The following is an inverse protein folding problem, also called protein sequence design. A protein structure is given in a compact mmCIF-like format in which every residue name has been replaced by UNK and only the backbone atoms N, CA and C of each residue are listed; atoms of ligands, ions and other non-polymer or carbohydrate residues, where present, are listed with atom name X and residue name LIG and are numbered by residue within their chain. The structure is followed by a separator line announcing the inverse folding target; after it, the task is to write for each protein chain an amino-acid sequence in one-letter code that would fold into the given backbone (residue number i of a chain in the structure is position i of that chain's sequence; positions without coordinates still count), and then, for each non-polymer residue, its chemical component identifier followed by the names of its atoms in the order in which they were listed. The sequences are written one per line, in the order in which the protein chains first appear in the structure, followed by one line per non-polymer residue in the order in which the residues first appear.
data_IF_106979000948
#
_entry.id   IF_106979000948
#
_cell.length_a   1.000
_cell.length_b   1.000
_cell.length_c   1.000
_cell.angle_alpha   90.00
_cell.angle_beta   90.00
_cell.angle_gamma   90.00
#
_symmetry.space_group_name_H-M   'P 1'
#
loop_
_entity.id
_entity.type
_entity.pdbx_description
1 polymer ?
#
# COMPACT_ATOMS: atom_id res chain seq x y z
N UNK A 1 29.54 -7.12 57.81
CA UNK A 1 29.36 -6.73 56.39
C UNK A 1 29.12 -7.40 55.76
N UNK A 2 27.52 -7.92 55.57
CA UNK A 2 27.26 -8.96 54.74
C UNK A 2 25.56 -8.90 54.38
N UNK A 3 24.72 -7.28 54.19
CA UNK A 3 23.83 -7.50 54.17
C UNK A 3 23.02 -8.52 53.23
N UNK A 4 22.07 -9.24 53.29
CA UNK A 4 21.32 -10.37 52.11
C UNK A 4 21.00 -9.32 51.51
N UNK A 5 21.61 -10.09 49.62
CA UNK A 5 21.23 -9.59 48.35
C UNK A 5 19.85 -8.92 48.35
N UNK A 6 18.70 -9.50 48.98
CA UNK A 6 17.17 -9.24 49.13
C UNK A 6 17.31 -8.25 49.94
N UNK A 7 17.98 -7.39 51.07
CA UNK A 7 17.71 -6.94 51.84
C UNK A 7 18.22 -5.77 51.22
N UNK A 8 19.44 -6.12 50.68
CA UNK A 8 20.10 -4.45 49.86
C UNK A 8 18.92 -4.40 48.62
N UNK A 9 18.29 -5.19 47.76
CA UNK A 9 17.79 -5.09 46.80
C UNK A 9 16.12 -4.05 47.44
N UNK A 10 15.73 -4.40 48.62
CA UNK A 10 14.52 -3.90 49.12
C UNK A 10 14.68 -2.11 49.57
N UNK A 11 16.33 -2.45 50.33
CA UNK A 11 16.49 -1.47 50.39
C UNK A 11 16.49 -0.29 49.06
N UNK A 12 17.10 -0.35 48.48
CA UNK A 12 17.36 0.39 46.62
C UNK A 12 16.30 0.76 46.13
N UNK A 13 15.12 -0.73 46.31
CA UNK A 13 13.80 0.25 45.69
C UNK A 13 13.02 1.08 46.91
N UNK A 14 13.05 0.69 47.61
CA UNK A 14 12.41 1.94 48.74
C UNK A 14 13.41 3.43 48.77
N UNK A 15 14.55 3.50 48.24
CA UNK A 15 15.32 4.50 48.37
C UNK A 15 14.77 5.36 46.72
N UNK A 16 14.77 4.44 45.68
CA UNK A 16 14.38 4.67 44.70
C UNK A 16 12.77 4.80 44.23
N UNK A 17 11.37 4.95 45.29
CA UNK A 17 10.78 5.73 45.77
C UNK A 17 10.88 6.72 46.28
N UNK A 18 11.62 7.26 46.82
CA UNK A 18 11.44 8.58 47.52
C UNK A 18 12.55 9.71 46.52
N UNK A 19 13.51 8.95 46.32
CA UNK A 19 14.77 9.56 45.45
C UNK A 19 14.42 8.94 44.23
N UNK A 20 13.20 8.83 43.69
CA UNK A 20 13.41 8.31 42.00
C UNK A 20 14.98 8.83 41.37
N UNK A 21 15.73 7.94 40.94
CA UNK A 21 17.25 8.35 40.27
C UNK A 21 17.15 9.09 38.95
N UNK A 22 17.74 9.93 39.12
CA UNK A 22 18.11 11.29 37.84
C UNK A 22 18.11 10.27 36.97
N UNK A 23 17.14 9.10 36.36
CA UNK A 23 17.26 8.61 35.07
C UNK A 23 17.82 9.71 33.61
N UNK A 24 18.63 8.92 33.02
CA UNK A 24 19.47 9.47 32.01
C UNK A 24 18.10 10.00 30.75
N UNK A 25 16.92 8.77 31.13
CA UNK A 25 15.38 9.76 30.07
C UNK A 25 15.33 10.93 30.13
N UNK A 26 15.33 11.31 31.56
CA UNK A 26 15.01 13.04 31.84
C UNK A 26 15.80 13.80 31.01
N UNK A 27 17.32 13.46 30.99
CA UNK A 27 18.23 14.51 29.99
C UNK A 27 18.20 13.84 28.35
N UNK A 28 17.06 14.06 27.60
CA UNK A 28 16.61 13.31 26.74
C UNK A 28 15.71 15.01 26.29
N UNK A 29 16.80 15.95 25.84
CA UNK A 29 16.21 17.50 25.10
C UNK A 29 15.47 16.72 25.18
N UNK A 30 13.57 17.53 25.30
CA UNK A 30 12.68 17.81 24.94
C UNK A 30 13.00 18.40 23.22
N UNK A 31 12.72 17.56 22.30
CA UNK A 31 12.95 18.28 21.07
C UNK A 31 12.05 19.20 20.89
N UNK A 32 12.73 20.68 20.96
CA UNK A 32 11.95 21.34 20.49
C UNK A 32 11.11 21.16 18.97
N UNK A 33 9.74 20.73 19.00
CA UNK A 33 9.31 20.45 17.78
C UNK A 33 8.79 21.82 17.17
N UNK A 34 8.91 22.14 16.28
CA UNK A 34 8.36 23.42 15.27
C UNK A 34 6.63 23.00 15.86
N UNK A 35 6.03 24.35 15.85
CA UNK A 35 4.56 24.31 16.27
C UNK A 35 3.77 23.59 15.33
N UNK A 36 4.26 23.95 13.85
CA UNK A 36 3.38 22.96 12.79
C UNK A 36 3.26 21.67 12.66
N UNK A 37 5.20 21.31 13.09
CA UNK A 37 4.91 19.40 13.02
C UNK A 37 4.20 19.51 14.55
N UNK A 38 3.97 20.23 15.90
CA UNK A 38 3.36 19.79 16.94
C UNK A 38 2.06 19.63 16.63
N UNK A 39 1.51 20.58 16.08
CA UNK A 39 -0.01 20.70 15.50
C UNK A 39 -0.45 19.22 14.76
N UNK A 40 0.31 18.86 13.66
CA UNK A 40 0.30 17.89 12.38
C UNK A 40 0.22 16.56 13.04
N UNK A 41 1.35 16.26 14.03
CA UNK A 41 1.26 15.21 14.86
C UNK A 41 -0.12 15.13 16.09
N UNK A 42 -0.68 16.23 16.58
CA UNK A 42 -1.99 16.17 17.30
C UNK A 42 -3.12 16.03 16.29
N UNK A 43 -2.92 16.36 15.09
CA UNK A 43 -4.04 15.92 14.35
C UNK A 43 -4.14 14.82 13.50
N UNK A 44 -3.00 14.24 13.18
CA UNK A 44 -2.84 12.72 12.55
C UNK A 44 -2.55 11.50 13.72
N UNK A 45 -2.24 12.37 14.30
CA UNK A 45 -2.11 10.47 15.75
C UNK A 45 -2.67 10.56 16.54
N UNK A 46 -3.15 11.59 17.60
CA UNK A 46 -3.94 12.27 18.96
C UNK A 46 -5.85 12.06 18.27
N UNK A 47 -6.03 12.71 17.28
CA UNK A 47 -7.44 13.23 17.12
C UNK A 47 -7.75 12.37 16.24
N UNK A 48 -7.04 11.78 14.68
CA UNK A 48 -7.25 11.03 14.08
C UNK A 48 -7.84 9.65 14.70
N UNK A 49 -9.22 9.26 14.43
CA UNK A 49 -10.04 8.30 14.29
C UNK A 49 -11.34 7.89 13.28
N UNK A 50 -11.44 6.16 12.90
CA UNK A 50 -11.85 5.78 11.95
C UNK A 50 -13.52 6.25 12.59
N UNK A 51 -13.73 7.17 12.07
CA UNK A 51 -15.36 8.51 12.46
C UNK A 51 -14.95 9.43 10.89
N UNK A 52 -16.25 9.13 10.64
CA UNK A 52 -16.41 10.46 9.00
C UNK A 52 -16.39 11.44 9.68
N UNK A 53 -16.62 11.96 10.61
CA UNK A 53 -16.84 13.40 11.01
C UNK A 53 -15.12 13.79 11.92
N UNK A 54 -14.66 12.77 11.99
CA UNK A 54 -12.96 13.05 12.28
C UNK A 54 -12.32 13.40 10.97
N UNK A 55 -12.28 12.17 10.63
CA UNK A 55 -11.92 12.28 8.49
C UNK A 55 -12.68 14.09 8.42
N UNK A 56 -13.29 14.37 8.40
CA UNK A 56 -13.99 15.51 7.54
C UNK A 56 -13.44 16.88 8.29
N UNK A 57 -12.79 16.49 9.68
CA UNK A 57 -12.36 17.74 10.25
C UNK A 57 -11.37 18.15 10.13
N UNK A 58 -10.44 17.10 9.78
CA UNK A 58 -8.83 17.00 9.83
C UNK A 58 -8.73 17.03 8.69
N UNK A 59 -9.43 16.65 7.45
CA UNK A 59 -9.09 17.22 6.18
C UNK A 59 -9.54 18.61 5.98
N UNK A 60 -10.54 19.48 6.94
CA UNK A 60 -10.55 20.64 6.72
C UNK A 60 -9.47 21.67 7.37
N UNK A 61 -8.99 21.22 8.59
CA UNK A 61 -7.68 21.38 9.02
C UNK A 61 -6.44 21.88 7.87
N UNK A 62 -5.97 20.32 7.36
CA UNK A 62 -5.09 20.13 6.42
C UNK A 62 -5.44 21.07 5.30
N UNK A 63 -6.25 21.39 4.40
CA UNK A 63 -6.41 22.65 3.58
C UNK A 63 -6.38 23.47 4.22
N UNK A 64 -6.47 23.98 5.32
CA UNK A 64 -6.27 25.67 5.87
C UNK A 64 -4.70 25.70 6.28
N UNK A 65 -4.08 24.89 5.82
CA UNK A 65 -2.31 25.04 6.30
C UNK A 65 -1.68 25.94 5.08
N UNK A 66 -0.58 26.78 5.99
CA UNK A 66 0.28 27.59 4.86
C UNK A 66 0.82 26.88 3.88
N UNK A 67 -0.56 26.55 2.72
CA UNK A 67 0.43 25.96 1.64
C UNK A 67 1.27 27.24 0.46
N UNK A 68 1.21 28.29 0.47
CA UNK A 68 1.96 29.49 -0.18
C UNK A 68 3.35 29.75 0.42
N UNK A 69 3.74 29.01 1.27
CA UNK A 69 5.09 29.43 1.93
C UNK A 69 6.45 28.04 1.45
N UNK A 70 7.17 28.76 0.68
CA UNK A 70 7.93 27.75 0.24
C UNK A 70 9.07 27.06 1.59
N UNK A 71 9.04 27.93 2.14
CA UNK A 71 9.96 27.61 3.21
C UNK A 71 9.63 26.45 4.19
N UNK A 72 8.20 26.50 4.52
CA UNK A 72 7.17 25.02 4.91
C UNK A 72 7.79 23.98 4.45
N UNK A 73 7.73 24.05 3.16
CA UNK A 73 7.42 22.33 2.38
C UNK A 73 6.18 21.81 3.16
N UNK A 74 4.78 22.22 3.21
CA UNK A 74 4.24 21.72 3.86
C UNK A 74 3.86 20.26 3.16
N UNK A 75 3.68 20.03 1.84
CA UNK A 75 3.31 18.76 1.37
C UNK A 75 4.27 17.89 1.79
N UNK A 76 5.53 18.01 1.74
CA UNK A 76 6.31 16.74 2.18
C UNK A 76 6.09 16.48 4.05
N UNK A 77 5.63 17.73 4.40
CA UNK A 77 5.36 17.66 5.89
C UNK A 77 4.73 16.90 6.69
N UNK A 78 3.49 17.14 5.77
CA UNK A 78 2.16 16.49 6.21
C UNK A 78 2.57 14.88 5.28
N UNK A 79 3.18 14.20 4.48
CA UNK A 79 3.42 13.34 4.02
C UNK A 79 3.70 12.62 5.02
N UNK A 80 5.31 13.05 5.35
CA UNK A 80 6.10 12.48 6.75
C UNK A 80 4.84 12.43 7.65
N UNK A 81 4.24 12.77 8.05
CA UNK A 81 3.41 13.05 9.32
C UNK A 81 2.53 11.83 9.30
N UNK A 82 1.85 11.52 7.73
CA UNK A 82 0.96 11.02 7.56
C UNK A 82 1.40 9.48 7.45
N UNK A 83 2.58 9.05 6.96
CA UNK A 83 2.90 7.89 7.31
C UNK A 83 3.62 7.52 8.70
N UNK A 84 4.11 8.52 9.32
CA UNK A 84 4.13 8.29 10.81
C UNK A 84 2.92 7.85 11.49
N UNK A 85 1.77 8.46 11.39
CA UNK A 85 0.74 7.84 11.79
C UNK A 85 0.75 6.89 11.82
N UNK A 86 0.72 6.32 10.09
CA UNK A 86 0.56 4.67 10.01
C UNK A 86 1.35 3.57 11.24
N UNK A 87 2.88 4.37 11.48
CA UNK A 87 3.49 3.99 12.30
C UNK A 87 3.51 3.70 13.42
N UNK A 88 3.03 4.06 13.59
CA UNK A 88 3.37 4.88 15.43
C UNK A 88 1.90 5.03 16.16
N UNK A 89 1.07 5.27 15.31
CA UNK A 89 -0.51 5.30 15.57
C UNK A 89 -1.78 4.21 15.61
N UNK A 90 -2.88 4.19 15.66
CA UNK A 90 -3.33 3.17 15.76
C UNK A 90 -4.03 2.32 14.53
N UNK A 91 -3.59 0.54 14.37
CA UNK A 91 -3.92 -0.11 13.32
C UNK A 91 -5.17 0.45 12.39
N UNK A 92 -5.97 0.59 13.63
CA UNK A 92 -7.63 1.10 12.62
C UNK A 92 -7.72 2.61 12.19
N UNK A 93 -6.51 3.50 12.56
CA UNK A 93 -6.34 4.56 11.88
C UNK A 93 -6.07 4.82 10.51
N UNK A 94 -5.16 3.35 10.16
CA UNK A 94 -4.62 3.27 8.80
C UNK A 94 -5.97 3.85 7.53
N UNK A 95 -7.03 3.24 7.82
CA UNK A 95 -8.08 3.45 7.18
C UNK A 95 -8.25 5.06 6.47
N UNK A 96 -8.24 5.32 8.30
CA UNK A 96 -8.92 6.82 7.72
C UNK A 96 -8.09 7.75 7.43
N UNK A 97 -6.71 7.37 7.76
CA UNK A 97 -5.54 8.28 6.96
C UNK A 97 -5.36 8.24 5.38
N UNK A 98 -5.91 6.85 5.11
CA UNK A 98 -6.30 7.00 3.51
C UNK A 98 -7.65 8.03 3.21
N UNK A 99 -8.42 8.02 3.86
CA UNK A 99 -9.77 8.49 3.63
C UNK A 99 -9.74 9.58 3.61
N UNK A 100 -8.46 10.59 4.56
CA UNK A 100 -7.95 11.66 4.67
C UNK A 100 -7.18 12.23 3.22
N UNK A 101 -6.29 11.46 2.81
CA UNK A 101 -5.93 11.39 1.71
C UNK A 101 -6.79 11.47 0.17
N UNK A 102 -7.10 10.82 0.40
CA UNK A 102 -8.89 10.98 -0.98
C UNK A 102 -9.51 12.44 -0.85
N UNK A 103 -9.57 12.39 0.55
CA UNK A 103 -10.20 14.19 0.17
C UNK A 103 -9.60 15.58 0.16
N UNK A 104 -8.11 15.00 0.50
CA UNK A 104 -6.96 16.14 0.21
C UNK A 104 -6.97 16.20 -1.43
N UNK A 105 -6.97 15.06 -2.27
CA UNK A 105 -6.87 14.76 -3.61
C UNK A 105 -6.91 16.02 -4.56
N UNK A 106 -8.45 16.53 -4.22
CA UNK A 106 -9.14 17.54 -4.95
C UNK A 106 -8.52 18.60 -4.78
N UNK A 107 -7.98 19.42 -3.81
CA UNK A 107 -7.60 20.48 -3.05
C UNK A 107 -6.00 20.66 -3.11
N UNK A 108 -5.11 19.42 -3.31
CA UNK A 108 -3.73 19.34 -3.41
C UNK A 108 -3.48 17.98 -3.57
N UNK A 109 -3.57 17.63 -5.25
CA UNK A 109 -3.04 16.35 -5.37
C UNK A 109 -1.97 15.66 -5.00
N UNK A 110 -0.68 16.88 -5.06
CA UNK A 110 0.25 16.66 -5.01
C UNK A 110 1.02 15.78 -3.34
N UNK A 111 0.12 15.91 -2.45
CA UNK A 111 -0.06 14.92 -1.20
C UNK A 111 -0.63 13.42 -1.31
N UNK A 112 -1.39 13.69 -2.15
CA UNK A 112 -1.94 12.20 -2.41
C UNK A 112 -1.07 11.09 -3.05
N UNK A 113 -0.13 12.06 -4.41
CA UNK A 113 1.16 11.18 -4.73
C UNK A 113 2.00 11.29 -4.01
N UNK A 114 2.49 12.17 -3.08
CA UNK A 114 4.00 11.89 -2.46
C UNK A 114 3.77 11.11 -1.30
N UNK A 115 2.40 10.93 -1.02
CA UNK A 115 1.76 9.16 0.29
C UNK A 115 2.30 7.90 -0.69
N UNK A 116 1.31 8.18 -2.07
CA UNK A 116 1.45 6.97 -2.70
C UNK A 116 3.49 6.43 -3.05
N UNK A 117 4.04 7.75 -3.38
CA UNK A 117 5.41 7.05 -3.57
C UNK A 117 6.18 7.08 -2.31
N UNK A 118 5.80 7.67 -1.26
CA UNK A 118 6.30 7.20 -0.01
C UNK A 118 6.07 5.66 0.47
N UNK A 119 4.94 5.52 0.51
CA UNK A 119 4.21 4.15 0.79
C UNK A 119 4.90 2.94 -0.21
N UNK A 120 5.26 2.60 -1.33
CA UNK A 120 5.55 2.21 -2.20
C UNK A 120 7.26 2.10 -1.76
N UNK A 121 8.21 3.25 -1.83
CA UNK A 121 9.36 3.50 -1.46
C UNK A 121 9.64 2.63 0.15
N UNK A 122 8.58 2.97 1.14
CA UNK A 122 8.54 2.07 2.12
C UNK A 122 9.06 0.70 2.26
N UNK A 123 7.95 0.12 1.60
CA UNK A 123 7.69 -0.98 1.08
C UNK A 123 9.36 -1.88 0.78
N UNK A 124 9.41 -1.28 -0.17
CA UNK A 124 10.89 -1.58 -1.00
C UNK A 124 12.28 -1.47 -0.45
N UNK A 125 12.09 -0.78 0.51
CA UNK A 125 13.29 -0.07 1.60
C UNK A 125 13.53 -1.71 2.51
N UNK A 126 11.75 -1.99 3.29
CA UNK A 126 11.66 -2.67 4.12
C UNK A 126 11.95 -4.19 3.72
N UNK A 127 11.75 -4.77 2.58
CA UNK A 127 12.26 -5.75 1.68
C UNK A 127 13.44 -5.95 1.61
N UNK A 128 14.51 -4.65 1.21
CA UNK A 128 15.84 -5.00 1.28
C UNK A 128 16.09 -4.85 2.67
N UNK A 129 15.66 -4.31 3.55
CA UNK A 129 16.64 -4.38 4.82
C UNK A 129 15.26 -4.97 5.65
N UNK A 130 15.20 -6.20 5.75
CA UNK A 130 14.60 -6.87 6.55
C UNK A 130 14.92 -7.07 8.05
N UNK A 131 13.98 -5.94 9.31
CA UNK A 131 14.43 -6.02 10.73
C UNK A 131 13.15 -6.48 11.01
N UNK A 132 13.44 -7.64 12.51
CA UNK A 132 12.08 -7.94 12.97
C UNK A 132 11.29 -6.62 14.06
N UNK A 133 12.26 -6.22 14.48
CA UNK A 133 11.55 -4.52 15.13
C UNK A 133 10.89 -3.77 14.38
N UNK A 134 10.67 -3.73 12.88
CA UNK A 134 9.88 -3.04 12.40
C UNK A 134 8.98 -3.50 11.23
N UNK A 135 8.94 -5.09 11.12
CA UNK A 135 7.83 -5.77 10.74
C UNK A 135 6.31 -5.50 10.98
N UNK A 136 5.69 -5.53 12.26
CA UNK A 136 4.69 -4.54 12.30
C UNK A 136 4.62 -3.38 11.52
N UNK A 137 5.54 -2.39 11.42
CA UNK A 137 5.21 -1.52 10.68
C UNK A 137 5.20 -1.83 9.09
N UNK A 138 5.90 -2.46 8.94
CA UNK A 138 6.20 -3.14 7.72
C UNK A 138 4.15 -3.72 7.03
N UNK A 139 4.24 -4.02 8.01
CA UNK A 139 2.33 -4.98 7.69
C UNK A 139 1.12 -3.66 7.97
N UNK A 140 1.83 -2.44 8.95
CA UNK A 140 0.82 -1.21 8.77
C UNK A 140 0.83 -0.37 7.60
N UNK A 141 2.13 -0.52 7.05
CA UNK A 141 2.24 0.26 5.67
C UNK A 141 2.00 -0.65 4.36
N UNK A 142 1.87 -1.88 4.56
CA UNK A 142 1.37 -2.99 3.17
C UNK A 142 -0.70 -2.54 3.16
N UNK A 143 -0.50 -2.36 4.56
CA UNK A 143 -2.18 -2.24 5.00
C UNK A 143 -2.71 -1.25 4.51
N UNK A 144 -1.98 -0.05 4.49
CA UNK A 144 -2.31 1.42 3.73
C UNK A 144 -2.02 1.49 2.33
N UNK A 145 -1.24 0.36 1.47
CA UNK A 145 -1.38 0.79 0.37
C UNK A 145 -2.77 -0.12 -0.17
N UNK A 146 -3.14 -1.08 0.65
CA UNK A 146 -4.61 -1.52 0.46
C UNK A 146 -5.44 -0.96 0.53
N UNK A 147 -5.42 0.14 1.48
CA UNK A 147 -6.37 1.14 1.63
C UNK A 147 -6.25 2.07 1.17
N UNK A 148 -5.61 2.83 0.57
CA UNK A 148 -5.73 3.71 -0.86
C UNK A 148 -5.95 3.58 -1.66
N UNK A 149 -6.24 1.75 -2.08
CA UNK A 149 -6.84 0.92 -3.35
C UNK A 149 -8.22 1.34 -2.98
N UNK A 150 -8.16 0.69 -2.04
CA UNK A 150 -9.72 1.32 -1.80
C UNK A 150 -10.55 2.30 -1.34
N UNK A 151 -9.44 3.83 -1.35
CA UNK A 151 -10.24 4.95 -1.23
C UNK A 151 -9.94 5.31 -2.45
N UNK A 152 -10.07 4.91 -3.85
CA UNK A 152 -9.50 5.26 -5.14
C UNK A 152 -8.39 6.31 -5.89
N UNK A 153 -7.35 6.44 -4.83
CA UNK A 153 -5.86 7.03 -4.83
C UNK A 153 -5.03 5.75 -5.61
N UNK A 154 -5.25 4.29 -5.89
CA UNK A 154 -4.30 4.16 -6.41
C UNK A 154 -5.01 2.75 -7.50
N UNK A 155 -4.65 2.15 -8.27
CA UNK A 155 -5.26 1.21 -9.71
C UNK A 155 -5.10 0.16 -8.90
N UNK A 156 -5.91 -0.84 -9.15
CA UNK A 156 -6.05 -2.25 -8.89
C UNK A 156 -4.35 -3.03 -9.41
N UNK A 157 -4.27 -2.28 -10.76
CA UNK A 157 -3.17 -2.37 -11.41
C UNK A 157 -1.76 -3.02 -11.12
N UNK A 158 -1.50 -1.70 -9.95
CA UNK A 158 -0.40 -1.23 -9.08
C UNK A 158 -0.57 -2.20 -7.71
N UNK A 159 -1.83 -2.55 -7.31
CA UNK A 159 -1.93 -3.45 -6.43
C UNK A 159 -1.20 -4.99 -6.70
N UNK A 160 -0.99 -5.32 -8.21
CA UNK A 160 -1.15 -6.60 -8.61
C UNK A 160 0.07 -6.55 -8.66
N UNK A 161 1.01 -5.53 -9.62
CA UNK A 161 1.84 -5.59 -9.49
C UNK A 161 3.00 -5.63 -8.39
N UNK A 162 3.12 -4.78 -7.42
CA UNK A 162 3.31 -4.59 -6.17
C UNK A 162 3.29 -6.24 -5.41
N UNK A 163 2.16 -7.15 -5.78
CA UNK A 163 2.24 -7.86 -4.91
C UNK A 163 2.97 -9.11 -5.44
N UNK A 164 3.00 -9.15 -6.78
CA UNK A 164 4.28 -9.94 -7.67
C UNK A 164 5.70 -9.59 -7.10
N UNK A 165 5.89 -8.13 -7.06
CA UNK A 165 7.22 -7.89 -6.80
C UNK A 165 7.22 -8.62 -5.33
N UNK A 166 6.45 -8.32 -4.63
CA UNK A 166 6.73 -8.88 -3.04
C UNK A 166 7.24 -10.83 -3.06
N UNK A 167 6.32 -11.17 -3.85
CA UNK A 167 6.31 -12.56 -4.55
C UNK A 167 7.73 -13.11 -5.06
N UNK A 168 7.96 -12.45 -6.07
CA UNK A 168 9.07 -12.52 -6.66
C UNK A 168 10.42 -11.88 -6.22
N UNK A 169 10.59 -10.91 -4.82
CA UNK A 169 11.55 -10.42 -4.89
C UNK A 169 12.52 -11.85 -4.29
N UNK A 170 14.02 -11.34 -4.99
CA UNK A 170 14.94 -12.51 -3.96
C UNK A 170 15.14 -14.01 -4.31
N UNK A 171 13.80 -14.51 -5.99
CA UNK A 171 13.53 -15.16 -6.17
C UNK A 171 13.36 -14.53 -7.68
N UNK A 172 15.15 -14.50 -8.28
CA UNK A 172 15.46 -14.45 -9.42
C UNK A 172 15.25 -15.53 -10.20
N UNK A 173 14.25 -15.65 -11.11
CA UNK A 173 14.16 -16.95 -12.06
C UNK A 173 15.16 -16.30 -13.24
N UNK A 174 16.19 -17.81 -13.35
CA UNK A 174 17.20 -17.86 -13.92
C UNK A 174 16.79 -17.06 -15.63
N UNK A 175 17.76 -16.38 -16.10
CA UNK A 175 17.24 -15.60 -17.04
C UNK A 175 16.70 -16.77 -18.04
N UNK A 176 17.28 -17.92 -17.95
CA UNK A 176 17.20 -19.35 -18.86
C UNK A 176 15.50 -20.03 -18.93
N UNK A 177 15.48 -20.21 -18.25
CA UNK A 177 13.76 -20.33 -17.75
C UNK A 177 12.99 -19.06 -17.58
N UNK A 178 13.38 -17.74 -17.76
CA UNK A 178 12.29 -16.72 -18.21
C UNK A 178 12.10 -17.08 -19.81
N UNK A 179 13.02 -17.18 -20.72
CA UNK A 179 13.23 -17.67 -22.24
C UNK A 179 12.35 -18.72 -22.23
N UNK A 180 12.67 -19.75 -21.67
CA UNK A 180 12.42 -21.15 -21.69
C UNK A 180 10.93 -21.35 -21.62
N UNK A 181 10.12 -20.34 -20.70
CA UNK A 181 8.65 -19.94 -20.67
C UNK A 181 7.92 -19.02 -21.26
N UNK A 182 8.86 -18.25 -21.84
CA UNK A 182 8.39 -16.97 -23.27
C UNK A 182 8.40 -17.65 -24.29
N UNK A 183 9.30 -18.77 -24.95
CA UNK A 183 9.10 -19.69 -26.17
C UNK A 183 8.00 -20.80 -25.79
N UNK A 184 7.74 -21.24 -24.46
CA UNK A 184 6.58 -21.96 -24.51
C UNK A 184 5.87 -21.70 -24.17
N UNK A 185 4.96 -20.37 -24.15
CA UNK A 185 4.10 -19.15 -24.12
C UNK A 185 3.98 -19.15 -25.50
N UNK A 186 4.68 -18.32 -26.63
CA UNK A 186 5.14 -18.47 -27.43
C UNK A 186 4.50 -19.61 -28.87
N UNK A 187 5.14 -20.74 -28.66
CA UNK A 187 5.01 -22.08 -28.67
C UNK A 187 3.69 -22.22 -28.55
N UNK A 188 2.94 -22.11 -27.70
CA UNK A 188 1.34 -22.79 -27.31
C UNK A 188 0.79 -21.80 -27.79
N UNK A 189 0.99 -20.36 -27.62
CA UNK A 189 0.08 -19.70 -28.62
C UNK A 189 -0.01 -19.84 -30.34
N UNK A 190 0.95 -20.45 -30.82
CA UNK A 190 1.16 -20.96 -32.07
C UNK A 190 0.81 -22.09 -32.62
N UNK A 191 0.76 -23.05 -31.32
CA UNK A 191 -0.19 -24.17 -31.60
C UNK A 191 -1.44 -24.09 -31.26
N UNK A 192 -1.97 -23.44 -30.65
CA UNK A 192 -3.44 -22.76 -30.50
C UNK A 192 -3.48 -22.21 -32.07
N UNK A 193 -3.28 -21.47 -32.18
CA UNK A 193 -3.37 -20.83 -33.55
C UNK A 193 -3.56 -21.55 -34.55
N UNK A 194 -2.48 -22.49 -35.18
CA UNK A 194 -2.76 -23.63 -35.76
C UNK A 194 -4.21 -24.43 -35.42
N UNK A 195 -4.73 -24.93 -34.14
CA UNK A 195 -5.78 -25.18 -34.15
C UNK A 195 -6.74 -24.98 -34.57
N UNK A 196 -6.78 -23.09 -34.85
CA UNK A 196 -7.88 -22.52 -34.97
C UNK A 196 -7.88 -22.92 -36.49
N UNK A 197 -7.02 -22.17 -37.41
CA UNK A 197 -6.69 -22.78 -38.98
C UNK A 197 -7.15 -23.80 -39.55
N UNK A 198 -7.09 -24.98 -38.40
CA UNK A 198 -7.05 -26.36 -38.71
C UNK A 198 -9.17 -26.83 -38.51
N UNK A 199 -9.70 -25.57 -38.15
CA UNK A 199 -11.30 -26.32 -37.83
C UNK A 199 -12.24 -25.82 -39.03
N UNK A 200 -11.30 -24.80 -39.98
CA UNK A 200 -12.37 -23.68 -40.89
C UNK A 200 -12.24 -25.01 -41.96
N UNK A 201 -10.93 -25.52 -42.36
CA UNK A 201 -11.30 -26.54 -43.65
C UNK A 201 -11.86 -27.78 -43.68
N UNK A 202 -12.74 -27.87 -42.70
CA UNK A 202 -13.91 -29.24 -42.23
C UNK A 202 -15.05 -28.75 -42.82
N UNK A 203 -15.19 -27.85 -42.92
CA UNK A 203 -16.97 -27.00 -43.34
C UNK A 203 -16.87 -27.27 -44.77
N UNK A 204 -15.97 -26.83 -45.87
CA UNK A 204 -16.52 -27.14 -47.17
C UNK A 204 -16.62 -28.29 -47.98
N UNK A 205 -16.48 -29.51 -47.01
CA UNK A 205 -16.45 -31.13 -48.06
C UNK A 205 -18.38 -31.56 -47.91
N UNK A 206 -19.25 -30.62 -47.50
CA UNK A 206 -20.53 -30.94 -47.48
C UNK A 206 -21.60 -30.55 -48.27
N UNK A 207 -21.08 -29.71 -49.46
CA UNK A 207 -21.74 -29.13 -50.57
C UNK A 207 -21.60 -29.43 -52.15
N UNK A 208 -21.52 -30.75 -52.16
CA UNK A 208 -21.68 -31.51 -53.41
C UNK A 208 -22.28 -32.92 -52.94
N UNK A 209 -23.24 -33.11 -53.18
CA UNK A 209 -24.61 -34.06 -53.28
C UNK A 209 -26.16 -33.63 -53.66
N UNK A 210 -26.20 -33.64 -55.09
CA UNK A 210 -27.87 -34.01 -55.45
C UNK A 210 -28.38 -32.40 -55.63
N UNK A 211 -28.44 -31.81 -56.84
CA UNK A 211 -29.19 -31.38 -57.79
C UNK A 211 -29.62 -32.09 -59.07
N UNK A 212 -30.57 -32.72 -59.57
CA UNK A 212 -30.89 -33.42 -60.86
C UNK A 212 -31.55 -34.13 -60.39
N UNK A 213 -33.20 -33.91 -60.79
CA UNK A 213 -33.75 -34.39 -61.84
C UNK A 213 -35.83 -33.35 -61.96
N UNK A 214 -35.44 -32.27 -62.70
CA UNK A 214 -37.73 -32.31 -63.41
C UNK A 214 -38.27 -31.49 -62.72
N UNK A 215 -38.45 -30.08 -63.08
CA UNK A 215 -39.39 -29.66 -63.54
C UNK A 215 -40.89 -30.06 -63.97
N UNK A 216 -41.94 -29.26 -64.78
CA UNK A 216 -42.55 -28.31 -63.80
C UNK A 216 -43.98 -28.60 -64.33
N UNK A 217 -44.78 -27.52 -63.83
CA UNK A 217 -46.21 -27.33 -65.07
C UNK A 217 -47.65 -27.80 -64.78
N UNK A 218 -48.39 -27.59 -63.69
CA UNK A 218 -50.01 -28.08 -64.48
C UNK A 218 -50.80 -28.04 -63.92
N UNK A 219 -52.06 -26.58 -63.87
CA UNK A 219 -53.71 -26.43 -63.79
C UNK A 219 -54.03 -26.05 -62.50
N UNK A 220 -54.58 -25.04 -63.22
CA UNK A 220 -55.89 -24.42 -62.77
C UNK A 220 -56.79 -25.11 -61.89
N UNK A 221 -57.04 -25.33 -60.54
CA UNK A 221 -58.55 -24.77 -60.41
C UNK A 221 -58.92 -24.37 -58.92
#
# INVERSE_FOLDING_TARGET
KNLDERSVALINSAFYMVSPPQTTSSKQKRKVVPPLEAYLRHLLIDRLANDDKTISFVSKQLQRLPWSDPTKECGALVCKYMLKACRKGRYEAVGAVASVAAALKRAKPEISTRLIDGVLEELQWTMEHPNFRDQQRTIACARLLGELHVASLVPASLIIEQLYHFVNFGHEIPLALHDASEKQLSAAAAVAAAAVEGSADQQDVASSATTTIISPSGITQ
#
